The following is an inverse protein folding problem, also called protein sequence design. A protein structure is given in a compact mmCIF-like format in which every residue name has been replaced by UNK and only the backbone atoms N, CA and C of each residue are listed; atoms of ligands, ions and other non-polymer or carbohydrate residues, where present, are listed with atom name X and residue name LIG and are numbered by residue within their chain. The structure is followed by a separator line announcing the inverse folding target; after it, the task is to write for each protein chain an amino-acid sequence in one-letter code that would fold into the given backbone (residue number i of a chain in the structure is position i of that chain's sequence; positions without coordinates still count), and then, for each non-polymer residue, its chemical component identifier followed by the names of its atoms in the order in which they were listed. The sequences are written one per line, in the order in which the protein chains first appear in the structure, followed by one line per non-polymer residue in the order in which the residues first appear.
data_IF_369068583809
#
_entry.id   IF_369068583809
#
_cell.length_a   1.000
_cell.length_b   1.000
_cell.length_c   1.000
_cell.angle_alpha   90.00
_cell.angle_beta   90.00
_cell.angle_gamma   90.00
#
_symmetry.space_group_name_H-M   'P 1'
#
loop_
_entity.id
_entity.type
_entity.pdbx_description
1 polymer ?
#
# COMPACT_ATOMS: atom_id res chain seq x y z
N UNK A 1 -9.06 -11.80 9.09
CA UNK A 1 -8.36 -10.36 9.09
C UNK A 1 -7.25 -10.72 8.73
N UNK A 2 -6.91 -9.71 7.82
CA UNK A 2 -5.20 -10.44 7.02
C UNK A 2 -4.58 -9.21 7.08
N UNK A 3 -3.50 -9.26 7.59
CA UNK A 3 -2.41 -8.29 8.00
C UNK A 3 -1.51 -7.95 6.83
N UNK A 4 -1.65 -6.87 6.35
CA UNK A 4 -0.91 -6.20 5.14
C UNK A 4 0.36 -6.10 5.59
N UNK A 5 1.30 -6.56 4.76
CA UNK A 5 2.77 -6.59 5.04
C UNK A 5 3.54 -5.67 3.65
N UNK A 6 2.58 -5.59 2.70
CA UNK A 6 2.96 -4.40 1.71
C UNK A 6 1.50 -3.58 1.72
N UNK A 7 1.33 -2.10 1.89
CA UNK A 7 0.16 -1.53 1.52
C UNK A 7 -0.31 -1.95 0.02
N UNK A 8 -1.70 -2.54 0.18
CA UNK A 8 -2.34 -2.64 -0.93
C UNK A 8 -2.17 -1.11 -1.64
N UNK A 9 -2.53 0.05 -1.08
CA UNK A 9 -2.87 1.52 -1.89
C UNK A 9 -1.20 1.51 -2.84
N UNK A 10 -0.18 1.24 -2.74
CA UNK A 10 0.57 1.36 -3.54
C UNK A 10 0.38 0.36 -5.10
N UNK A 11 0.09 -1.09 -4.73
CA UNK A 11 -0.34 -2.14 -5.43
C UNK A 11 -1.88 -1.33 -6.55
N UNK A 12 -2.25 -1.07 -6.01
CA UNK A 12 -3.78 -0.69 -7.08
C UNK A 12 -3.40 0.05 -8.44
N UNK A 13 -1.99 1.39 -7.94
CA UNK A 13 -1.38 2.35 -9.12
C UNK A 13 -0.51 1.23 -10.09
N UNK A 14 0.18 0.21 -9.90
CA UNK A 14 0.13 -0.82 -10.63
C UNK A 14 -0.91 -1.99 -11.22
N UNK A 15 -1.95 -1.96 -11.25
CA UNK A 15 -3.02 -2.83 -12.00
C UNK A 15 -4.13 -1.79 -12.37
N UNK A 16 -4.23 -2.59 -13.91
CA UNK A 16 -5.09 -2.01 -14.73
C UNK A 16 -6.58 -1.81 -14.16
N UNK A 17 -6.98 -2.72 -13.20
CA UNK A 17 -8.32 -2.71 -12.73
C UNK A 17 -8.17 -2.74 -11.10
N UNK A 18 -7.36 -2.06 -10.22
CA UNK A 18 -7.30 -2.36 -9.33
C UNK A 18 -7.23 -3.39 -8.31
N UNK A 19 -7.45 -4.26 -8.92
CA UNK A 19 -7.64 -5.80 -8.17
C UNK A 19 -6.39 -7.08 -8.11
N UNK A 20 -5.51 -6.71 -9.57
CA UNK A 20 -5.08 -8.09 -10.01
C UNK A 20 -3.90 -7.43 -10.68
N UNK A 21 -2.24 -7.66 -10.27
CA UNK A 21 -1.04 -7.94 -10.63
C UNK A 21 -0.56 -9.12 -11.30
N UNK A 22 0.69 -8.53 -11.80
CA UNK A 22 1.15 -9.94 -12.49
C UNK A 22 2.49 -9.99 -11.07
N UNK A 23 2.61 -11.28 -10.62
CA UNK A 23 3.88 -11.71 -9.67
C UNK A 23 4.47 -12.73 -10.14
N UNK A 24 6.06 -11.99 -9.78
CA UNK A 24 7.08 -13.58 -10.07
C UNK A 24 7.32 -14.23 -8.83
N UNK A 25 7.02 -15.66 -8.51
CA UNK A 25 7.88 -16.12 -7.39
C UNK A 25 9.15 -16.55 -7.98
N UNK A 26 9.78 -16.14 -7.08
CA UNK A 26 11.73 -16.26 -7.26
C UNK A 26 11.74 -18.24 -6.87
N UNK A 27 11.09 -18.29 -5.95
CA UNK A 27 11.25 -19.83 -5.56
C UNK A 27 10.88 -21.01 -6.63
N UNK A 28 9.75 -20.85 -7.31
CA UNK A 28 8.90 -21.76 -8.52
C UNK A 28 9.78 -21.10 -9.90
N UNK A 29 10.18 -19.71 -9.71
CA UNK A 29 10.36 -19.43 -11.12
C UNK A 29 9.30 -19.33 -11.95
N UNK A 30 8.47 -19.07 -11.44
CA UNK A 30 6.93 -18.69 -12.56
C UNK A 30 6.10 -16.98 -12.22
N UNK A 31 6.00 -16.95 -13.43
CA UNK A 31 4.62 -15.63 -13.71
C UNK A 31 3.53 -15.96 -13.69
N UNK A 32 2.80 -15.03 -12.64
CA UNK A 32 0.86 -15.70 -12.43
C UNK A 32 0.52 -14.22 -12.28
N UNK A 33 -0.91 -14.01 -12.84
CA UNK A 33 -1.66 -12.77 -11.90
C UNK A 33 -2.62 -13.80 -10.96
N UNK A 34 -2.39 -12.54 -9.64
CA UNK A 34 -2.66 -12.77 -8.08
C UNK A 34 -3.74 -11.91 -7.91
N UNK A 35 -4.54 -11.47 -7.39
CA UNK A 35 -5.05 -10.52 -6.39
C UNK A 35 -3.83 -9.92 -5.52
N UNK A 36 -4.06 -8.40 -5.54
CA UNK A 36 -3.52 -7.45 -4.76
C UNK A 36 -3.41 -8.23 -2.97
N UNK A 37 -5.06 -8.48 -2.83
CA UNK A 37 -5.50 -8.45 -1.35
C UNK A 37 -4.26 -9.96 -1.00
N UNK A 38 -4.22 -11.05 -1.96
CA UNK A 38 -3.35 -12.29 -1.55
C UNK A 38 -2.08 -12.25 -1.31
N UNK A 39 -1.19 -11.04 -2.09
CA UNK A 39 0.19 -10.97 -2.35
C UNK A 39 0.39 -9.74 -1.64
N UNK A 40 -0.42 -8.73 -0.98
CA UNK A 40 -0.09 -7.87 0.25
C UNK A 40 -0.40 -7.96 1.39
N UNK A 41 -0.98 -9.00 1.56
CA UNK A 41 -1.48 -9.56 3.30
C UNK A 41 -1.67 -11.05 3.29
N UNK A 42 -1.17 -11.25 4.54
CA UNK A 42 -1.45 -12.55 5.31
C UNK A 42 -2.31 -12.53 6.55
N UNK A 43 -2.59 -13.41 6.85
CA UNK A 43 -3.44 -13.80 8.54
C UNK A 43 -2.60 -13.98 9.29
N UNK A 44 -2.87 -13.40 10.54
CA UNK A 44 -1.57 -13.23 11.28
C UNK A 44 -0.37 -13.14 11.30
N UNK A 45 0.30 -12.48 10.22
CA UNK A 45 1.67 -11.93 9.97
C UNK A 45 2.65 -12.08 11.10
N UNK A 46 1.97 -10.55 11.89
CA UNK A 46 2.81 -10.11 12.76
C UNK A 46 2.39 -10.88 14.16
N UNK A 47 1.59 -12.13 14.60
CA UNK A 47 1.33 -12.78 15.44
C UNK A 47 1.58 -11.77 16.88
N UNK A 48 0.86 -10.82 16.67
CA UNK A 48 0.68 -9.69 18.08
C UNK A 48 -0.15 -10.58 18.72
N UNK A 49 -0.22 -10.73 20.27
CA UNK A 49 -0.81 -11.11 21.37
C UNK A 49 -1.58 -9.83 22.17
N UNK A 50 -2.47 -8.94 21.64
CA UNK A 50 -2.80 -7.98 22.12
C UNK A 50 -3.72 -6.99 21.69
N UNK A 51 -4.57 -5.87 22.42
CA UNK A 51 -5.70 -5.89 21.78
C UNK A 51 -5.24 -4.68 20.61
N UNK A 52 -4.10 -3.41 20.48
CA UNK A 52 -3.81 -2.85 19.72
C UNK A 52 -2.92 -3.64 18.34
N UNK A 53 -3.70 -4.04 17.76
CA UNK A 53 -3.19 -4.86 16.55
C UNK A 53 -2.27 -3.70 15.61
N UNK A 54 -1.37 -4.07 15.06
CA UNK A 54 -0.71 -3.29 14.21
C UNK A 54 -1.62 -2.70 13.66
N UNK A 55 -2.39 -3.47 12.54
CA UNK A 55 -2.94 -3.85 11.61
C UNK A 55 -3.94 -2.58 11.65
N UNK A 56 -4.90 -2.13 12.81
CA UNK A 56 -5.88 -1.11 13.11
C UNK A 56 -4.63 0.28 12.88
N UNK A 57 -3.45 -0.07 13.46
CA UNK A 57 -2.86 1.27 13.11
C UNK A 57 -2.59 1.54 12.07
N UNK A 58 -1.91 0.45 11.16
CA UNK A 58 -1.96 1.14 9.61
C UNK A 58 -2.64 1.30 9.10
N UNK A 59 -4.13 0.34 9.21
CA UNK A 59 -5.07 0.82 8.28
C UNK A 59 -5.60 2.22 8.72
N UNK A 60 -5.58 3.24 9.85
CA UNK A 60 -5.53 4.10 10.12
C UNK A 60 -4.26 5.25 9.52
N UNK A 61 -3.18 4.63 9.09
CA UNK A 61 -2.09 5.90 8.56
C UNK A 61 -2.82 5.52 6.78
N UNK A 62 -3.39 4.68 6.30
CA UNK A 62 -3.54 4.33 5.12
C UNK A 62 -4.47 4.72 5.13
N UNK A 63 -5.69 5.51 5.30
CA UNK A 63 -6.84 6.16 5.02
C UNK A 63 -5.97 8.10 5.18
N UNK A 64 -5.25 7.95 6.10
CA UNK A 64 -4.33 9.68 6.03
C UNK A 64 -3.57 9.54 5.22
N UNK A 65 -3.16 8.70 4.31
CA UNK A 65 -2.32 8.69 3.19
C UNK A 65 -2.57 8.67 2.07
N UNK A 66 -3.67 8.30 1.82
CA UNK A 66 -4.32 7.94 0.82
C UNK A 66 -4.70 8.91 0.11
N UNK A 67 -5.41 9.96 0.30
CA UNK A 67 -5.68 11.21 -0.72
C UNK A 67 -4.19 12.00 -0.60
N UNK A 68 -3.23 12.07 -0.04
CA UNK A 68 -2.04 12.73 -0.54
C UNK A 68 -1.17 11.95 -1.63
N UNK A 69 -1.27 10.40 -1.70
CA UNK A 69 -0.79 9.69 -3.03
C UNK A 69 -1.37 10.56 -4.33
N UNK A 70 -2.92 9.97 -4.18
CA UNK A 70 -3.92 10.10 -5.34
C UNK A 70 -3.64 11.52 -5.80
N UNK A 71 -3.27 13.05 -4.52
CA UNK A 71 -3.34 13.72 -4.95
C UNK A 71 -1.64 14.08 -5.75
N UNK A 72 -0.58 13.53 -5.69
CA UNK A 72 0.94 13.26 -6.03
C UNK A 72 0.66 12.74 -7.09
N UNK A 73 0.39 12.27 -7.59
CA UNK A 73 0.04 10.74 -8.92
C UNK A 73 -0.74 11.92 -10.12
N UNK A 74 -1.86 12.79 -9.53
CA UNK A 74 -2.91 13.32 -10.43
C UNK A 74 -1.55 14.53 -10.69
N UNK A 75 -1.14 15.40 -9.59
CA UNK A 75 0.14 16.26 -9.86
C UNK A 75 1.03 15.78 -10.60
N UNK A 76 1.44 14.34 -10.68
CA UNK A 76 2.85 14.18 -11.79
C UNK A 76 2.22 13.57 -12.92
N UNK A 77 1.20 13.49 -13.24
CA UNK A 77 0.54 13.61 -14.07
C UNK A 77 0.10 14.27 -15.45
N UNK A 78 -0.39 15.71 -14.42
CA UNK A 78 -0.60 16.41 -15.27
C UNK A 78 0.56 17.55 -15.87
N UNK A 79 1.80 17.44 -14.74
CA UNK A 79 3.20 18.31 -15.16
C UNK A 79 2.49 19.54 -13.99
N UNK A 80 2.33 19.35 -12.89
CA UNK A 80 1.62 20.50 -12.02
C UNK A 80 2.04 20.12 -10.91
N UNK A 81 3.24 19.34 -10.64
CA UNK A 81 3.95 19.45 -8.99
C UNK A 81 4.78 20.30 -9.21
N UNK A 82 4.07 20.71 -7.82
CA UNK A 82 4.85 22.24 -7.32
C UNK A 82 5.64 21.51 -6.06
N UNK A 83 6.03 20.86 -5.08
CA UNK A 83 6.59 20.10 -4.08
C UNK A 83 5.00 19.31 -3.44
N UNK A 84 5.79 18.77 -1.89
CA UNK A 84 5.12 18.50 -1.10
C UNK A 84 5.25 19.19 0.49
N UNK A 85 4.57 19.21 1.14
CA UNK A 85 4.08 20.32 1.94
C UNK A 85 5.00 19.71 2.82
N UNK A 86 5.47 20.30 4.24
CA UNK A 86 6.01 19.81 5.50
C UNK A 86 5.14 18.73 6.27
N UNK A 87 4.17 18.86 6.25
CA UNK A 87 2.88 18.34 7.06
C UNK A 87 2.89 16.96 6.04
N UNK A 88 2.72 16.60 5.03
CA UNK A 88 2.39 15.70 4.08
C UNK A 88 3.93 14.59 3.91
N UNK A 89 4.98 15.49 3.76
CA UNK A 89 6.54 14.87 3.87
C UNK A 89 6.53 13.98 5.60
N UNK A 90 5.98 14.66 6.71
CA UNK A 90 6.15 13.88 8.04
C UNK A 90 5.11 12.97 7.90
N UNK A 91 4.10 12.81 7.30
CA UNK A 91 2.67 11.70 7.20
C UNK A 91 3.29 10.61 6.83
N UNK A 92 3.82 10.99 5.07
CA UNK A 92 4.77 9.93 4.36
C UNK A 92 5.55 9.35 4.78
N UNK A 93 6.67 10.04 5.85
CA UNK A 93 7.52 9.76 6.48
C UNK A 93 7.14 8.29 7.91
N UNK A 94 5.76 8.72 8.46
CA UNK A 94 5.29 7.75 9.18
C UNK A 94 4.88 6.23 8.67
N UNK A 95 5.03 6.02 7.57
CA UNK A 95 4.63 5.31 6.64
C UNK A 95 5.30 4.19 5.77
N UNK A 96 6.76 4.75 5.93
CA UNK A 96 8.03 4.34 5.50
C UNK A 96 9.20 3.80 6.19
#
# INVERSE_FOLDING_TARGET
MNQHFVPELYLKNFSPNGKQIFVYDKTIEKSFSSSISSVASHSLFYRETGEDSLEARFGLLETKISPIIASLIENLENDTFSGITSTELSLLAQFV
#
